data_IF_274100851867
#
_entry.id   IF_274100851867
#
_cell.length_a   1.000
_cell.length_b   1.000
_cell.length_c   1.000
_cell.angle_alpha   90.00
_cell.angle_beta   90.00
_cell.angle_gamma   90.00
#
_symmetry.space_group_name_H-M   'P 1'
#
loop_
_entity.id
_entity.type
_entity.pdbx_description
1 polymer ?
#
# COMPACT_ATOMS: atom_id res chain seq x y z
N UNK A 1 3.58 1.97 17.87
CA UNK A 1 4.44 2.18 17.19
C UNK A 1 5.06 0.79 16.86
N UNK A 2 4.40 0.03 17.02
CA UNK A 2 4.24 -1.54 16.86
C UNK A 2 3.33 -1.99 15.48
N UNK A 3 2.30 -1.24 15.32
CA UNK A 3 1.54 -1.41 14.59
C UNK A 3 2.26 -0.76 13.20
N UNK A 4 2.94 0.20 13.10
CA UNK A 4 3.76 0.60 11.57
C UNK A 4 4.84 -0.61 10.98
N UNK A 5 5.00 -1.45 12.04
CA UNK A 5 5.72 -2.50 11.06
C UNK A 5 5.31 -3.78 10.69
N UNK A 6 4.15 -4.19 11.99
CA UNK A 6 3.37 -4.94 11.31
C UNK A 6 2.22 -5.12 10.61
N UNK A 7 1.10 -3.87 10.79
CA UNK A 7 0.92 -3.43 9.28
C UNK A 7 1.05 -3.53 8.14
N UNK A 8 2.08 -3.35 7.38
CA UNK A 8 2.71 -3.26 6.23
C UNK A 8 3.19 -4.36 5.99
N UNK A 9 3.79 -5.65 6.99
CA UNK A 9 3.90 -6.64 6.70
C UNK A 9 2.76 -7.22 6.19
N UNK A 10 1.88 -7.32 6.72
CA UNK A 10 0.70 -8.13 6.50
C UNK A 10 -0.26 -7.64 5.63
N UNK A 11 -0.25 -6.52 5.43
CA UNK A 11 -1.06 -5.60 4.32
C UNK A 11 -0.44 -6.44 2.65
N UNK A 12 1.57 -6.18 3.25
CA UNK A 12 1.95 -6.43 1.29
C UNK A 12 1.37 -8.13 1.04
N UNK A 13 1.99 -8.76 2.33
CA UNK A 13 1.63 -10.18 1.85
C UNK A 13 0.20 -10.12 1.47
N UNK A 14 -0.79 -9.66 1.89
CA UNK A 14 -1.86 -9.86 1.59
C UNK A 14 -2.49 -9.55 -0.04
N UNK A 15 -1.48 -7.94 0.20
CA UNK A 15 -1.95 -7.45 -1.43
C UNK A 15 -1.09 -7.50 -2.51
N UNK A 16 0.16 -7.95 -2.50
CA UNK A 16 1.56 -7.87 -3.12
C UNK A 16 1.96 -9.46 -3.37
N UNK A 17 1.37 -9.97 -2.54
CA UNK A 17 1.51 -12.00 -2.87
C UNK A 17 0.25 -12.35 -2.97
N UNK A 18 -0.73 -12.15 -2.91
CA UNK A 18 -2.02 -13.01 -2.76
C UNK A 18 -2.81 -12.55 -4.29
N UNK A 19 -3.13 -10.99 -3.69
CA UNK A 19 -4.72 -10.70 -3.95
C UNK A 19 -3.64 -10.32 -5.67
N UNK A 20 -2.41 -10.02 -5.76
CA UNK A 20 -1.65 -9.42 -7.18
C UNK A 20 -1.59 -10.68 -7.63
N UNK A 21 -1.26 -11.94 -7.28
CA UNK A 21 -1.12 -12.82 -8.27
C UNK A 21 -2.37 -13.38 -8.52
N UNK A 22 -3.61 -13.84 -7.98
CA UNK A 22 -4.58 -13.98 -8.18
C UNK A 22 -5.28 -12.71 -9.44
N UNK A 23 -5.40 -11.42 -8.98
CA UNK A 23 -5.80 -10.58 -10.07
C UNK A 23 -5.08 -10.82 -11.54
N UNK A 24 -3.69 -11.07 -11.20
CA UNK A 24 -2.90 -11.56 -12.55
C UNK A 24 -3.54 -12.33 -13.37
N UNK A 25 -3.84 -13.37 -12.57
CA UNK A 25 -3.89 -14.65 -12.92
C UNK A 25 -5.37 -14.95 -14.25
N UNK A 26 -6.15 -13.61 -13.33
CA UNK A 26 -7.52 -13.46 -14.17
C UNK A 26 -7.56 -12.80 -15.28
N UNK A 27 -6.52 -11.14 -14.76
CA UNK A 27 -6.83 -10.16 -16.42
C UNK A 27 -5.86 -10.20 -17.20
N UNK A 28 -4.79 -11.17 -17.29
CA UNK A 28 -3.55 -11.17 -17.67
C UNK A 28 -2.39 -10.03 -18.38
N UNK A 29 -3.14 -8.85 -17.27
CA UNK A 29 -2.70 -7.78 -17.94
C UNK A 29 -2.31 -6.31 -16.81
N UNK A 30 -1.40 -6.35 -16.46
CA UNK A 30 -0.41 -5.72 -14.98
C UNK A 30 -1.33 -4.34 -14.91
N UNK A 31 -1.86 -3.47 -15.87
CA UNK A 31 -1.90 -2.33 -15.56
C UNK A 31 -3.57 -2.35 -14.98
N UNK A 32 -4.17 -3.31 -15.75
CA UNK A 32 -5.41 -3.58 -14.85
C UNK A 32 -5.61 -3.66 -13.59
N UNK A 33 -4.33 -4.97 -13.48
CA UNK A 33 -4.34 -5.94 -12.34
C UNK A 33 -3.83 -4.78 -10.79
N UNK A 34 -3.16 -4.12 -11.38
CA UNK A 34 -2.53 -2.89 -10.33
C UNK A 34 -3.77 -1.88 -10.32
N UNK A 35 -4.46 -1.40 -11.40
CA UNK A 35 -6.15 -0.47 -11.06
C UNK A 35 -6.68 -1.18 -10.29
N UNK A 36 -6.82 -2.35 -10.39
CA UNK A 36 -8.09 -3.05 -9.06
C UNK A 36 -7.66 -3.50 -7.87
N UNK A 37 -6.95 -4.02 -8.25
CA UNK A 37 -5.74 -4.44 -6.41
C UNK A 37 -5.76 -3.18 -5.80
N UNK A 38 -5.48 -1.62 -6.25
CA UNK A 38 -5.21 -0.37 -5.56
C UNK A 38 -6.64 -0.17 -5.00
N UNK A 39 -7.49 -0.06 -6.02
CA UNK A 39 -9.01 -0.04 -5.75
C UNK A 39 -9.47 -0.75 -4.49
N UNK A 40 -9.46 -2.02 -4.67
CA UNK A 40 -9.59 -2.58 -3.30
C UNK A 40 -8.98 -2.45 -2.28
N UNK A 41 -7.59 -1.78 -1.95
CA UNK A 41 -6.61 -1.66 -1.08
C UNK A 41 -7.24 -0.33 -0.42
N UNK A 42 -7.88 0.50 -1.64
CA UNK A 42 -8.00 1.79 -0.76
C UNK A 42 -9.60 1.60 -0.51
N UNK A 43 -10.40 0.61 -0.80
CA UNK A 43 -11.96 0.67 0.11
C UNK A 43 -11.58 0.11 1.44
N UNK A 44 -10.81 -0.83 1.65
CA UNK A 44 -10.54 -1.53 2.79
C UNK A 44 -9.86 -1.01 3.96
N UNK A 45 -9.67 0.57 3.64
CA UNK A 45 -8.74 1.47 4.71
C UNK A 45 -10.34 2.24 5.57
N UNK A 46 -11.31 2.15 4.59
CA UNK A 46 -12.73 2.73 4.98
C UNK A 46 -12.58 3.85 5.36
N UNK A 47 -11.80 5.00 4.17
CA UNK A 47 -11.43 6.19 4.89
C UNK A 47 -12.24 6.93 3.61
N UNK A 48 -12.16 8.54 4.36
CA UNK A 48 -12.57 9.42 3.18
C UNK A 48 -11.80 9.60 1.80
N UNK A 49 -10.04 9.37 2.27
CA UNK A 49 -8.91 9.25 1.36
C UNK A 49 -9.03 8.40 0.55
N UNK A 50 -9.93 7.75 0.00
CA UNK A 50 -10.30 7.08 -1.09
C UNK A 50 -9.56 7.29 -2.33
N UNK A 51 -8.74 8.19 -2.88
CA UNK A 51 -8.56 8.91 -4.18
C UNK A 51 -6.95 8.78 -3.31
N UNK A 52 -6.32 9.27 -2.56
CA UNK A 52 -4.75 8.84 -2.82
C UNK A 52 -4.29 7.81 -2.10
N UNK A 53 -5.21 7.23 -1.29
CA UNK A 53 -5.14 5.39 -1.17
C UNK A 53 -4.79 4.77 -2.18
N UNK A 54 -5.73 5.12 -3.72
CA UNK A 54 -5.68 4.57 -5.04
C UNK A 54 -4.53 4.71 -5.25
N UNK A 55 -3.81 6.03 -5.77
CA UNK A 55 -2.57 6.55 -5.75
C UNK A 55 -1.02 5.98 -5.16
N UNK A 56 -1.37 5.65 -3.57
CA UNK A 56 -0.52 5.01 -3.28
C UNK A 56 -0.45 3.30 -3.30
N UNK A 57 -1.55 2.89 -3.55
CA UNK A 57 -2.17 1.41 -3.76
C UNK A 57 -1.19 1.17 -5.18
N UNK A 58 -1.25 2.10 -6.05
CA UNK A 58 -1.05 2.02 -7.68
C UNK A 58 1.21 1.83 -7.20
N UNK A 59 1.36 3.07 -6.50
CA UNK A 59 3.02 3.17 -6.14
C UNK A 59 3.46 1.76 -5.83
N UNK A 60 2.69 1.11 -4.96
CA UNK A 60 3.19 -0.36 -4.09
C UNK A 60 2.80 -0.84 -5.42
N UNK A 61 2.34 -0.94 -6.20
CA UNK A 61 1.98 -2.20 -7.25
C UNK A 61 3.13 -2.29 -8.18
N UNK A 62 3.16 -0.75 -8.57
CA UNK A 62 4.36 -0.68 -9.86
C UNK A 62 5.75 -0.81 -8.91
N UNK A 63 6.08 -0.52 -7.90
CA UNK A 63 7.47 -0.98 -7.06
C UNK A 63 7.41 -2.53 -6.81
N UNK A 64 6.45 -3.39 -6.46
CA UNK A 64 6.48 -4.79 -6.56
C UNK A 64 6.57 -5.16 -7.71
N UNK A 65 5.97 -4.67 -9.01
CA UNK A 65 6.01 -5.10 -10.68
C UNK A 65 7.86 -4.59 -11.04
N UNK A 66 8.26 -3.33 -10.48
CA UNK A 66 9.38 -3.50 -10.72
C UNK A 66 10.62 -4.31 -10.34
N UNK A 67 10.49 -4.85 -8.38
CA UNK A 67 11.38 -5.20 -8.40
C UNK A 67 11.25 -6.69 -7.79
N UNK A 68 9.89 -7.22 -8.06
CA UNK A 68 9.76 -8.56 -7.48
C UNK A 68 10.29 -9.23 -6.32
N UNK A 69 10.08 -8.04 -5.28
CA UNK A 69 10.46 -7.72 -4.03
C UNK A 69 9.51 -7.33 -2.81
N UNK A 70 8.80 -8.06 -2.12
CA UNK A 70 7.69 -7.97 -1.38
C UNK A 70 8.49 -6.93 0.09
N UNK A 71 9.75 -7.10 0.37
CA UNK A 71 10.71 -6.18 1.41
C UNK A 71 10.56 -5.14 0.63
N UNK A 72 10.93 -4.61 -0.12
CA UNK A 72 10.96 -3.20 -0.78
C UNK A 72 9.82 -2.44 -0.61
N UNK A 73 7.96 -3.27 -0.82
CA UNK A 73 7.30 -2.17 -0.16
C UNK A 73 6.82 -1.95 1.20
N UNK A 74 7.22 -3.31 2.35
CA UNK A 74 7.67 -3.07 2.99
C UNK A 74 8.07 -2.00 3.68
N UNK A 75 9.09 -1.93 3.50
CA UNK A 75 10.26 -0.86 3.95
C UNK A 75 9.86 0.20 3.45
N UNK A 76 9.10 0.89 2.37
CA UNK A 76 8.84 2.04 2.01
C UNK A 76 7.32 2.49 2.16
N UNK A 77 6.49 0.94 2.74
CA UNK A 77 5.02 1.69 3.18
C UNK A 77 5.52 1.65 4.91
N UNK A 78 5.91 1.37 6.06
CA UNK A 78 6.57 1.64 6.88
C UNK A 78 7.43 2.76 6.74
N UNK A 79 7.84 3.30 6.39
CA UNK A 79 8.94 4.59 6.08
C UNK A 79 7.49 6.07 5.73
N UNK A 80 6.57 5.11 4.82
CA UNK A 80 5.62 6.61 4.69
C UNK A 80 4.43 6.53 6.02
N UNK A 81 4.64 4.92 6.43
CA UNK A 81 3.53 5.47 7.76
C UNK A 81 4.26 6.16 8.96
N UNK A 82 5.58 5.85 9.25
CA UNK A 82 6.28 6.82 10.00
C UNK A 82 6.31 8.21 9.57
N UNK A 83 6.30 8.50 8.42
CA UNK A 83 6.67 9.70 8.19
C UNK A 83 4.90 10.43 8.38
N UNK A 84 4.08 10.14 8.24
CA UNK A 84 2.73 10.22 8.53
C UNK A 84 2.66 10.51 9.86
N UNK A 85 3.54 9.49 10.67
CA UNK A 85 2.78 10.17 11.90
C UNK A 85 3.22 10.77 12.39
N UNK A 86 5.04 11.24 12.32
CA UNK A 86 5.85 12.25 12.75
C UNK A 86 5.24 13.84 11.92
N UNK A 87 4.58 13.99 11.22
CA UNK A 87 3.70 14.95 10.53
C UNK A 87 2.83 15.54 11.33
N UNK A 88 1.87 14.47 11.32
CA UNK A 88 0.71 14.54 12.45
C UNK A 88 1.13 15.40 13.89
N UNK A 89 2.16 14.44 14.31
CA UNK A 89 2.39 14.95 15.80
C UNK A 89 3.02 16.11 15.90
N UNK A 90 3.83 16.30 14.70
CA UNK A 90 4.56 18.05 14.90
C UNK A 90 3.47 18.67 14.44
N UNK A 91 2.29 19.01 13.56
CA UNK A 91 1.11 19.78 13.42
C UNK A 91 0.13 19.90 14.57
N UNK A 92 0.02 18.86 15.44
CA UNK A 92 -0.37 18.95 16.99
C UNK A 92 0.25 19.84 17.60
N UNK A 93 1.35 19.58 17.16
CA UNK A 93 2.50 20.77 18.60
C UNK A 93 2.08 21.96 18.47
N UNK A 94 1.73 22.38 17.26
CA UNK A 94 1.46 23.94 16.69
C UNK A 94 0.00 23.98 17.15
N UNK A 95 -0.92 23.10 17.24
CA UNK A 95 -2.72 23.33 17.84
C UNK A 95 -2.33 23.77 19.24
#
# INVERSE_FOLDING_TARGET
MICIFISPLVEKLIFRKYLWSFLNRIFNQKRVTALFSSIVFALLHLSEYILPLIGTGLIFCWLYHKTGKIINNIILHSSYNLTLLVMYQIFVSYL
#
